data_IF_735267500871
#
_entry.id   IF_735267500871
#
_cell.length_a   1.000
_cell.length_b   1.000
_cell.length_c   1.000
_cell.angle_alpha   90.00
_cell.angle_beta   90.00
_cell.angle_gamma   90.00
#
_symmetry.space_group_name_H-M   'P 1'
#
loop_
_entity.id
_entity.type
_entity.pdbx_description
1 polymer ?
#
# COMPACT_ATOMS: atom_id res chain seq x y z
N UNK A 1 -12.53 -10.85 -21.00
CA UNK A 1 -12.94 -9.28 -21.40
C UNK A 1 -12.37 -7.85 -20.97
N UNK A 2 -12.16 -7.29 -22.23
CA UNK A 2 -11.07 -6.30 -22.25
C UNK A 2 -11.78 -5.37 -22.13
N UNK A 3 -11.38 -4.61 -20.85
CA UNK A 3 -12.32 -3.17 -20.55
C UNK A 3 -11.10 -2.18 -21.02
N UNK A 4 -12.15 -0.35 -21.30
CA UNK A 4 -11.39 0.24 -22.47
C UNK A 4 -11.39 1.40 -20.90
N UNK A 5 -10.34 1.74 -20.54
CA UNK A 5 -9.85 2.87 -19.59
C UNK A 5 -9.17 4.26 -19.92
N UNK A 6 -9.48 5.31 -19.95
CA UNK A 6 -8.83 6.07 -20.20
C UNK A 6 -8.01 6.38 -19.05
N UNK A 7 -6.32 7.25 -18.99
CA UNK A 7 -5.84 7.42 -18.40
C UNK A 7 -4.80 8.18 -18.34
N UNK A 8 -5.00 9.62 -18.22
CA UNK A 8 -3.77 10.45 -18.26
C UNK A 8 -3.74 11.16 -19.45
N UNK A 9 -4.57 10.96 -20.43
CA UNK A 9 -4.21 11.39 -21.90
C UNK A 9 -4.28 10.16 -22.91
N UNK A 10 -3.74 9.04 -22.62
CA UNK A 10 -3.69 7.93 -22.87
C UNK A 10 -5.24 6.67 -22.53
N UNK A 11 -4.73 5.65 -23.47
CA UNK A 11 -5.84 4.62 -23.33
C UNK A 11 -5.37 3.49 -23.60
N UNK A 12 -5.73 2.91 -21.94
CA UNK A 12 -5.33 1.67 -21.59
C UNK A 12 -6.37 0.42 -22.01
N UNK A 13 -5.64 -1.10 -22.46
CA UNK A 13 -6.55 -1.80 -22.27
C UNK A 13 -6.23 -2.55 -20.81
N UNK A 14 -7.46 -3.21 -20.05
CA UNK A 14 -7.39 -3.64 -18.86
C UNK A 14 -8.37 -5.27 -19.48
N UNK A 15 -7.13 -6.10 -18.85
CA UNK A 15 -7.27 -7.75 -19.13
C UNK A 15 -7.38 -8.11 -17.96
N UNK A 16 -9.27 -8.72 -17.85
CA UNK A 16 -9.31 -9.20 -16.80
C UNK A 16 -8.83 -11.20 -17.41
N UNK A 17 -8.87 -11.67 -15.79
CA UNK A 17 -8.62 -13.13 -15.57
C UNK A 17 -10.11 -13.80 -16.02
N UNK A 18 -11.25 -13.51 -15.99
CA UNK A 18 -12.62 -13.70 -15.32
C UNK A 18 -12.75 -14.96 -16.76
N UNK A 19 -13.27 -16.87 -15.87
CA UNK A 19 -12.97 -17.83 -16.08
C UNK A 19 -11.89 -18.35 -17.11
N UNK A 20 -10.72 -17.65 -16.42
CA UNK A 20 -9.38 -18.39 -17.36
C UNK A 20 -9.32 -19.83 -15.74
N UNK A 21 -8.91 -20.78 -16.81
CA UNK A 21 -8.63 -22.12 -16.29
C UNK A 21 -7.22 -22.09 -14.98
N UNK A 22 -6.91 -21.25 -15.49
CA UNK A 22 -5.22 -21.17 -14.27
C UNK A 22 -5.88 -20.32 -13.18
N UNK A 23 -7.14 -20.37 -12.88
CA UNK A 23 -7.37 -19.77 -11.33
C UNK A 23 -6.88 -20.09 -10.21
N UNK A 24 -7.36 -21.52 -10.17
CA UNK A 24 -6.95 -22.27 -8.85
C UNK A 24 -5.28 -21.79 -8.43
N UNK A 25 -4.21 -22.77 -9.57
CA UNK A 25 -2.80 -22.23 -9.79
C UNK A 25 -2.62 -20.59 -9.52
N UNK A 26 -3.14 -20.15 -9.87
CA UNK A 26 -2.97 -18.44 -9.26
C UNK A 26 -3.43 -18.30 -7.68
N UNK A 27 -4.76 -18.56 -7.18
CA UNK A 27 -4.58 -19.00 -6.15
C UNK A 27 -3.97 -19.56 -5.20
N UNK A 28 -3.54 -20.75 -5.12
CA UNK A 28 -1.88 -21.41 -5.00
C UNK A 28 -0.96 -20.39 -5.02
N UNK A 29 -0.75 -20.03 -5.50
CA UNK A 29 0.23 -18.87 -5.83
C UNK A 29 0.29 -17.66 -4.50
N UNK A 30 -0.99 -17.25 -4.63
CA UNK A 30 -1.59 -16.43 -3.96
C UNK A 30 -1.53 -16.51 -2.68
N UNK A 31 -2.10 -17.73 -2.23
CA UNK A 31 -1.70 -18.04 -0.39
C UNK A 31 -0.33 -18.47 0.26
N UNK A 32 -0.08 -19.37 -0.90
CA UNK A 32 1.32 -19.65 -0.38
C UNK A 32 2.49 -18.15 -0.83
N UNK A 33 2.28 -17.58 -1.40
CA UNK A 33 2.87 -16.28 -1.62
C UNK A 33 3.02 -15.23 -0.11
N UNK A 34 1.84 -15.05 0.16
CA UNK A 34 1.49 -14.21 1.21
C UNK A 34 1.78 -14.83 2.65
N UNK A 35 1.64 -16.00 2.99
CA UNK A 35 2.80 -16.92 3.90
C UNK A 35 4.17 -16.59 3.86
N UNK A 36 4.79 -17.09 2.76
CA UNK A 36 6.15 -16.48 2.52
C UNK A 36 6.55 -15.32 2.45
N UNK A 37 6.01 -14.44 2.15
CA UNK A 37 6.29 -12.81 2.21
C UNK A 37 5.95 -12.34 3.85
N UNK A 38 5.36 -12.70 4.80
CA UNK A 38 4.91 -12.36 5.82
C UNK A 38 6.38 -12.91 6.93
N UNK A 39 6.93 -13.86 6.48
CA UNK A 39 8.42 -14.56 6.77
C UNK A 39 9.13 -14.02 6.25
N UNK A 40 9.28 -13.29 5.18
CA UNK A 40 9.92 -12.53 4.39
C UNK A 40 10.40 -11.25 4.84
N UNK A 41 9.32 -11.25 5.37
CA UNK A 41 9.26 -8.99 6.31
C UNK A 41 9.47 -9.19 7.72
N UNK A 42 9.22 -10.52 8.27
CA UNK A 42 9.61 -10.81 9.44
C UNK A 42 11.32 -11.09 9.43
N UNK A 43 11.82 -11.69 8.50
CA UNK A 43 13.30 -11.45 8.26
C UNK A 43 13.96 -9.91 8.23
N UNK A 44 13.25 -9.27 6.98
CA UNK A 44 13.82 -7.77 7.12
C UNK A 44 13.48 -6.90 8.14
N UNK A 45 12.68 -7.04 9.26
CA UNK A 45 12.30 -6.56 10.43
C UNK A 45 14.15 -6.97 11.34
N UNK A 46 14.17 -7.66 11.09
CA UNK A 46 15.15 -8.39 11.81
C UNK A 46 16.65 -7.73 11.24
N UNK A 47 16.90 -7.39 9.78
CA UNK A 47 17.88 -6.59 9.48
C UNK A 47 17.88 -5.25 10.26
N UNK A 48 16.49 -4.39 10.12
CA UNK A 48 16.15 -3.20 11.21
C UNK A 48 17.15 -3.02 12.48
N UNK A 49 16.64 -4.34 13.24
CA UNK A 49 16.88 -4.43 14.44
C UNK A 49 18.51 -4.87 14.72
N UNK A 50 19.36 -5.51 13.71
CA UNK A 50 20.39 -5.43 12.97
C UNK A 50 21.21 -4.17 13.16
N UNK A 51 20.59 -3.73 12.06
CA UNK A 51 21.32 -1.88 12.10
C UNK A 51 20.93 -1.32 13.25
N UNK A 52 20.32 -0.95 13.42
CA UNK A 52 20.12 -0.34 14.89
C UNK A 52 21.39 -0.58 15.93
N UNK A 53 21.41 -1.89 16.29
CA UNK A 53 22.26 -2.66 17.30
C UNK A 53 23.54 -2.55 16.91
N UNK A 54 23.88 -2.72 15.52
CA UNK A 54 25.86 -2.46 14.92
C UNK A 54 25.96 -1.16 14.20
N UNK A 55 25.31 -0.62 13.89
CA UNK A 55 25.45 0.82 12.67
C UNK A 55 24.91 1.95 14.07
N UNK A 56 23.92 1.57 14.69
CA UNK A 56 23.46 2.76 15.76
C UNK A 56 22.71 3.87 14.94
N UNK A 57 22.11 3.31 14.24
CA UNK A 57 21.37 4.03 13.07
C UNK A 57 19.37 3.12 12.61
N UNK A 58 18.61 3.87 12.90
CA UNK A 58 17.30 3.65 11.86
C UNK A 58 17.49 3.29 11.26
N UNK A 59 16.21 2.69 10.30
CA UNK A 59 16.02 2.34 9.05
C UNK A 59 14.59 1.62 8.73
N UNK A 60 14.25 1.74 7.71
CA UNK A 60 13.14 0.71 7.08
C UNK A 60 13.50 -0.25 5.76
N UNK A 61 13.80 -1.37 6.19
CA UNK A 61 14.36 -2.35 4.44
C UNK A 61 13.13 -2.60 3.60
N UNK A 62 12.03 -2.51 4.06
CA UNK A 62 11.04 -2.54 2.65
C UNK A 62 9.92 -1.38 3.34
N UNK A 63 9.19 -1.14 2.26
CA UNK A 63 8.62 0.11 2.53
C UNK A 63 6.36 -0.25 2.18
N UNK A 64 6.50 -1.18 1.83
CA UNK A 64 5.01 -2.07 1.98
C UNK A 64 4.43 -1.12 3.20
N UNK A 65 3.04 -0.77 2.77
CA UNK A 65 2.01 -0.77 3.31
C UNK A 65 0.66 -0.93 3.09
N UNK A 66 0.00 -1.56 4.07
CA UNK A 66 -1.48 -2.13 3.62
C UNK A 66 -2.60 -1.26 4.06
N UNK A 67 -1.93 -0.01 4.52
CA UNK A 67 -3.57 0.98 4.44
C UNK A 67 -2.42 2.20 4.83
N UNK A 68 -3.23 3.21 4.72
CA UNK A 68 -2.81 5.02 5.34
C UNK A 68 -2.94 5.25 6.43
N UNK A 69 -3.68 4.51 7.30
CA UNK A 69 -3.60 4.79 8.90
C UNK A 69 -2.46 3.98 9.40
N UNK A 70 -1.56 3.13 9.03
CA UNK A 70 -0.42 2.78 9.17
C UNK A 70 0.86 3.86 9.07
N UNK A 71 0.44 4.32 7.93
CA UNK A 71 1.49 5.60 7.12
C UNK A 71 1.27 6.79 8.40
N UNK A 72 -0.01 7.32 8.97
CA UNK A 72 -0.09 8.41 9.36
C UNK A 72 -0.12 8.31 11.38
N UNK A 73 0.22 6.87 11.62
CA UNK A 73 0.63 6.47 12.84
C UNK A 73 2.23 6.26 13.14
N UNK A 74 3.22 6.45 11.89
CA UNK A 74 4.58 6.44 11.92
C UNK A 74 5.26 7.26 11.21
N UNK A 75 4.51 8.32 10.68
CA UNK A 75 5.24 9.50 10.61
C UNK A 75 6.25 9.89 11.43
N UNK A 76 7.34 10.86 11.46
CA UNK A 76 7.84 11.63 12.37
C UNK A 76 7.48 12.39 13.30
N UNK A 77 7.39 13.03 14.03
CA UNK A 77 6.85 14.32 14.93
C UNK A 77 7.39 15.76 14.61
N UNK A 78 8.59 15.91 13.44
CA UNK A 78 8.81 16.31 12.64
C UNK A 78 8.68 16.49 10.64
N UNK A 79 8.14 17.26 9.81
CA UNK A 79 8.48 16.84 8.63
C UNK A 79 9.20 18.08 7.80
N UNK A 80 9.92 17.85 7.47
CA UNK A 80 10.83 19.19 6.17
C UNK A 80 10.53 18.82 4.85
N UNK A 81 10.10 17.75 4.54
CA UNK A 81 10.30 17.06 3.28
C UNK A 81 9.31 16.19 2.52
N UNK A 82 8.22 15.75 1.68
CA UNK A 82 7.49 14.71 1.41
C UNK A 82 7.91 15.02 0.16
N UNK A 83 8.39 13.73 -0.46
CA UNK A 83 8.22 13.12 -2.01
C UNK A 83 7.33 11.96 -2.04
N UNK A 84 6.60 12.32 -3.45
CA UNK A 84 5.51 11.17 -3.48
C UNK A 84 5.40 10.93 -5.20
N UNK A 85 5.49 9.88 -5.42
CA UNK A 85 5.37 9.21 -6.69
C UNK A 85 4.53 8.32 -6.89
N UNK A 86 4.49 8.14 -8.33
CA UNK A 86 3.70 6.85 -8.78
C UNK A 86 4.89 5.95 -9.56
N UNK A 87 5.40 4.66 -9.30
CA UNK A 87 6.05 3.59 -10.26
C UNK A 87 5.23 3.02 -11.20
N UNK A 88 5.18 4.14 -12.39
CA UNK A 88 4.50 3.87 -13.83
C UNK A 88 5.18 2.23 -14.07
N UNK A 89 4.78 1.97 -15.18
CA UNK A 89 5.17 0.79 -16.16
C UNK A 89 5.28 -0.79 -15.56
N UNK A 90 5.18 -1.08 -14.20
CA UNK A 90 4.99 -2.45 -13.26
C UNK A 90 4.58 -3.43 -14.12
N UNK A 91 3.42 -2.87 -14.86
CA UNK A 91 2.89 -4.40 -15.26
C UNK A 91 3.20 -4.50 -16.41
N UNK A 92 3.32 -3.52 -17.23
CA UNK A 92 3.70 -3.87 -18.83
C UNK A 92 5.31 -4.13 -18.88
N UNK A 93 6.06 -3.03 -17.85
CA UNK A 93 7.91 -3.09 -18.23
C UNK A 93 8.61 -4.27 -17.88
N UNK A 94 8.18 -5.05 -16.74
CA UNK A 94 8.75 -6.37 -15.83
C UNK A 94 9.11 -7.38 -16.64
N UNK A 95 10.28 -7.67 -16.92
CA UNK A 95 10.78 -9.03 -17.59
C UNK A 95 10.42 -10.14 -16.82
N UNK A 96 9.85 -11.08 -17.28
CA UNK A 96 9.46 -12.11 -16.56
C UNK A 96 10.64 -13.47 -16.91
N UNK A 97 11.29 -12.92 -17.52
CA UNK A 97 12.94 -13.78 -17.89
C UNK A 97 14.03 -12.66 -18.04
N UNK A 98 15.61 -13.10 -17.58
CA UNK A 98 16.79 -12.29 -18.00
C UNK A 98 17.15 -11.64 -17.39
N UNK A 99 17.57 -10.32 -17.12
CA UNK A 99 18.33 -9.38 -16.15
C UNK A 99 17.20 -8.82 -16.17
N UNK A 100 17.38 -8.47 -14.36
CA UNK A 100 16.28 -7.50 -13.55
C UNK A 100 15.07 -8.08 -13.52
N UNK A 101 14.96 -9.98 -13.58
CA UNK A 101 13.28 -10.59 -14.06
C UNK A 101 12.83 -10.87 -12.40
N UNK A 102 11.20 -11.07 -13.02
CA UNK A 102 10.41 -10.98 -11.69
C UNK A 102 10.84 -12.47 -10.64
N UNK A 103 11.29 -13.38 -11.72
CA UNK A 103 11.39 -14.64 -11.15
C UNK A 103 12.51 -14.66 -10.19
N UNK A 104 13.42 -14.26 -10.49
CA UNK A 104 15.20 -13.77 -9.28
C UNK A 104 14.71 -13.00 -8.44
N UNK A 105 13.36 -12.27 -8.17
CA UNK A 105 13.16 -11.31 -7.24
C UNK A 105 12.19 -12.49 -6.23
N UNK A 106 11.43 -13.22 -7.23
CA UNK A 106 10.88 -14.81 -6.20
C UNK A 106 11.47 -15.59 -5.95
N UNK A 107 12.36 -16.00 -6.24
CA UNK A 107 13.45 -17.06 -6.06
C UNK A 107 13.92 -16.12 -4.49
N UNK A 108 14.66 -15.22 -5.01
CA UNK A 108 15.20 -14.42 -3.14
C UNK A 108 14.25 -14.43 -2.13
N UNK A 109 12.86 -14.36 -2.57
CA UNK A 109 11.94 -14.25 -1.33
C UNK A 109 11.55 -15.25 -0.91
N UNK A 110 11.57 -16.41 -1.84
CA UNK A 110 11.50 -17.64 -1.17
C UNK A 110 12.16 -18.39 -0.67
N UNK A 111 13.24 -18.19 -1.16
CA UNK A 111 14.45 -18.64 -0.26
C UNK A 111 14.89 -17.92 0.85
N UNK A 112 14.82 -17.09 1.52
CA UNK A 112 15.01 -16.01 2.42
C UNK A 112 13.81 -16.03 3.51
N UNK A 113 12.17 -16.22 3.15
CA UNK A 113 11.16 -16.69 3.72
C UNK A 113 11.45 -18.02 4.22
N UNK A 114 11.75 -18.95 3.13
CA UNK A 114 11.49 -20.59 4.17
C UNK A 114 12.97 -20.19 4.77
N UNK A 115 14.02 -20.16 4.77
CA UNK A 115 14.93 -19.76 5.61
C UNK A 115 14.79 -19.25 7.21
N UNK A 116 13.52 -18.22 7.17
CA UNK A 116 13.45 -17.78 8.08
C UNK A 116 12.14 -18.61 8.84
N UNK A 117 11.43 -19.08 8.06
CA UNK A 117 10.51 -20.22 8.44
C UNK A 117 11.14 -20.63 9.60
N UNK A 118 12.13 -21.53 8.47
CA UNK A 118 12.73 -23.12 9.20
C UNK A 118 13.49 -22.55 10.73
N UNK A 119 14.46 -21.00 10.96
CA UNK A 119 14.91 -20.35 12.01
C UNK A 119 13.70 -20.57 13.47
N UNK A 120 12.26 -20.41 13.00
CA UNK A 120 11.27 -19.97 14.09
C UNK A 120 10.64 -21.59 14.33
N UNK A 121 11.03 -22.31 14.07
CA UNK A 121 11.04 -24.08 14.19
C UNK A 121 12.51 -24.61 14.77
N UNK A 122 12.84 -24.81 16.00
CA UNK A 122 14.08 -24.98 16.55
C UNK A 122 14.16 -26.36 16.60
N UNK A 123 13.55 -27.11 15.87
CA UNK A 123 13.45 -28.73 16.51
C UNK A 123 13.12 -29.82 15.19
N UNK A 124 12.08 -29.45 13.88
CA UNK A 124 12.09 -30.12 13.25
C UNK A 124 11.99 -29.24 11.62
N UNK A 125 11.91 -30.12 10.60
CA UNK A 125 12.04 -29.38 9.42
C UNK A 125 10.53 -28.88 9.14
N UNK A 126 10.68 -27.36 9.21
CA UNK A 126 9.23 -26.62 8.30
C UNK A 126 8.95 -26.67 7.00
N UNK A 127 7.68 -27.04 6.80
CA UNK A 127 6.65 -27.69 5.89
C UNK A 127 5.93 -26.35 5.47
N UNK A 128 5.82 -25.52 4.05
CA UNK A 128 4.75 -25.10 3.75
C UNK A 128 3.45 -25.95 3.10
N UNK A 129 2.28 -25.95 4.46
CA UNK A 129 0.70 -26.98 3.39
C UNK A 129 -0.03 -26.27 3.04
N UNK A 130 -0.06 -26.57 2.48
CA UNK A 130 -1.85 -26.14 1.43
C UNK A 130 -2.82 -26.67 1.79
N UNK A 131 -4.27 -26.39 1.90
CA UNK A 131 -4.98 -26.67 2.02
C UNK A 131 -5.72 -26.24 0.51
N UNK A 132 -6.26 -27.05 -0.38
CA UNK A 132 -7.39 -26.68 -1.46
C UNK A 132 -8.78 -26.25 -1.00
N UNK A 133 -9.37 -25.76 -1.76
CA UNK A 133 -10.65 -25.04 -1.48
C UNK A 133 -11.81 -26.16 -1.64
N UNK A 134 -12.10 -26.59 -0.22
CA UNK A 134 -13.66 -27.97 -0.09
C UNK A 134 -15.12 -26.98 0.23
N UNK A 135 -15.84 -27.57 -0.35
CA UNK A 135 -17.16 -27.29 1.29
C UNK A 135 -17.54 -25.95 1.33
N UNK A 136 -17.15 -24.81 0.58
CA UNK A 136 -17.17 -23.33 0.79
C UNK A 136 -16.29 -23.17 1.62
N UNK A 137 -15.10 -23.77 1.79
CA UNK A 137 -13.81 -23.39 2.87
C UNK A 137 -12.93 -22.68 1.54
N UNK A 138 -12.39 -21.20 1.88
CA UNK A 138 -11.32 -20.70 0.88
C UNK A 138 -10.21 -22.08 1.04
N UNK A 139 -8.98 -21.71 -0.40
CA UNK A 139 -7.74 -22.17 -0.30
C UNK A 139 -7.17 -21.22 0.81
N UNK A 140 -6.12 -22.33 1.43
CA UNK A 140 -5.41 -21.51 2.58
C UNK A 140 -4.18 -22.38 2.48
N UNK A 141 -2.73 -21.48 3.35
CA UNK A 141 -1.35 -21.91 3.52
C UNK A 141 -1.09 -21.66 4.89
N UNK A 142 -0.35 -22.65 5.67
CA UNK A 142 0.34 -22.17 6.44
C UNK A 142 1.83 -22.85 7.05
N UNK A 143 2.87 -22.48 7.27
CA UNK A 143 4.02 -23.17 7.99
C UNK A 143 3.23 -24.06 9.24
N UNK A 144 4.25 -25.17 9.19
CA UNK A 144 4.26 -26.08 10.35
C UNK A 144 4.83 -27.33 9.91
N UNK A 145 5.28 -28.00 11.22
CA UNK A 145 6.79 -29.43 11.26
C UNK A 145 5.71 -30.43 11.02
N UNK A 146 4.22 -30.78 11.20
CA UNK A 146 3.52 -31.97 11.14
C UNK A 146 2.38 -31.59 10.32
N UNK A 147 1.52 -32.55 9.42
CA UNK A 147 0.77 -32.58 8.75
C UNK A 147 -0.44 -32.22 10.18
N UNK A 148 -1.25 -31.36 9.42
CA UNK A 148 -2.50 -30.96 9.61
C UNK A 148 -3.27 -32.17 10.26
N UNK A 149 -4.23 -32.23 11.45
CA UNK A 149 -4.97 -33.45 11.18
C UNK A 149 -6.50 -33.36 10.47
N UNK A 150 -6.72 -32.48 10.24
CA UNK A 150 -8.03 -32.29 9.68
C UNK A 150 -7.84 -31.59 8.38
N UNK A 151 -8.41 -32.27 7.47
CA UNK A 151 -8.42 -31.87 5.88
C UNK A 151 -7.28 -32.46 5.15
N UNK A 152 -7.47 -32.52 3.64
CA UNK A 152 -6.34 -32.76 2.61
C UNK A 152 -5.38 -31.53 2.06
N UNK A 153 -4.32 -31.93 3.30
CA UNK A 153 -3.12 -30.84 2.91
C UNK A 153 -1.96 -31.37 2.05
N UNK A 154 -1.44 -30.34 1.19
CA UNK A 154 -0.20 -31.09 0.40
C UNK A 154 0.81 -30.54 0.64
N UNK A 155 2.30 -30.13 1.04
CA UNK A 155 3.37 -29.86 1.38
C UNK A 155 3.91 -29.39 -0.09
N UNK A 156 4.19 -27.90 0.44
CA UNK A 156 4.80 -27.15 -0.79
C UNK A 156 6.11 -26.93 -0.56
N UNK A 157 7.31 -27.67 -1.90
CA UNK A 157 8.48 -26.89 -1.66
C UNK A 157 9.25 -26.02 -2.07
N UNK A 158 10.29 -25.19 -1.66
CA UNK A 158 11.08 -24.28 -2.56
C UNK A 158 10.77 -24.48 -4.02
N UNK A 159 11.17 -25.33 -4.53
CA UNK A 159 11.52 -25.85 -5.68
C UNK A 159 9.98 -25.68 -6.52
N UNK A 160 9.16 -26.32 -6.20
CA UNK A 160 7.65 -26.50 -6.77
C UNK A 160 7.03 -25.42 -6.81
N UNK A 161 7.18 -24.36 -6.03
CA UNK A 161 7.06 -22.97 -5.61
C UNK A 161 7.32 -22.14 -6.87
N UNK A 162 8.65 -22.06 -6.77
CA UNK A 162 9.58 -21.44 -7.94
C UNK A 162 9.01 -22.01 -9.66
N UNK A 163 8.75 -23.35 -9.40
CA UNK A 163 8.73 -23.65 -10.91
C UNK A 163 7.39 -23.61 -11.02
N UNK A 164 6.08 -23.50 -10.22
CA UNK A 164 4.95 -23.01 -10.60
C UNK A 164 4.37 -21.75 -10.94
N UNK A 165 5.81 -20.48 -10.56
CA UNK A 165 5.49 -19.54 -10.34
C UNK A 165 5.89 -19.53 -12.34
N UNK A 166 7.17 -19.77 -12.59
CA UNK A 166 7.92 -19.58 -13.89
C UNK A 166 6.88 -20.16 -14.60
N UNK A 167 6.41 -21.14 -14.74
CA UNK A 167 5.28 -21.84 -15.15
C UNK A 167 4.02 -21.00 -15.74
N UNK A 168 3.32 -20.48 -14.86
CA UNK A 168 2.04 -19.69 -14.86
C UNK A 168 2.93 -18.42 -15.41
N UNK A 169 3.76 -17.92 -15.10
CA UNK A 169 4.56 -16.75 -15.57
C UNK A 169 4.59 -16.90 -17.43
N UNK A 170 4.88 -18.29 -17.98
CA UNK A 170 5.36 -18.43 -18.85
C UNK A 170 4.17 -18.46 -19.76
N UNK A 171 3.25 -19.28 -18.84
CA UNK A 171 1.64 -19.50 -19.47
C UNK A 171 0.43 -18.26 -19.86
N UNK A 172 0.97 -17.02 -19.80
CA UNK A 172 0.17 -16.59 -19.40
C UNK A 172 -0.47 -15.72 -21.60
N UNK A 173 -1.56 -16.30 -21.50
CA UNK A 173 -2.46 -15.87 -23.00
C UNK A 173 -3.60 -15.06 -22.72
N UNK A 174 -3.32 -14.05 -23.61
CA UNK A 174 -4.48 -12.79 -23.62
C UNK A 174 -5.54 -12.76 -25.19
N UNK A 175 -6.87 -13.62 -24.84
CA UNK A 175 -7.76 -13.35 -26.30
C UNK A 175 -8.12 -11.86 -26.35
N UNK A 176 -7.99 -11.19 -28.01
CA UNK A 176 -8.95 -10.31 -28.47
C UNK A 176 -9.42 -11.00 -29.43
N UNK A 177 -10.55 -10.80 -29.66
CA UNK A 177 -11.14 -11.29 -30.69
C UNK A 177 -11.12 -12.19 -31.18
N UNK A 178 -10.55 -12.82 -32.75
CA UNK A 178 -10.40 -14.15 -32.68
C UNK A 178 -9.25 -15.00 -32.69
N UNK A 179 -8.04 -13.87 -31.77
CA UNK A 179 -6.55 -14.43 -32.18
C UNK A 179 -6.68 -14.38 -30.21
N UNK A 180 -5.11 -14.87 -30.01
CA UNK A 180 -4.64 -15.38 -28.79
C UNK A 180 -2.87 -14.73 -28.96
N UNK A 181 -2.77 -14.07 -28.15
CA UNK A 181 -1.24 -14.25 -27.82
C UNK A 181 -0.91 -13.97 -26.26
N UNK A 182 0.58 -14.93 -26.78
CA UNK A 182 1.07 -14.88 -25.31
C UNK A 182 1.62 -13.81 -25.08
N UNK A 183 1.81 -13.46 -23.33
CA UNK A 183 2.54 -11.86 -22.95
C UNK A 183 3.60 -13.04 -22.68
N UNK A 184 4.26 -12.32 -23.22
CA UNK A 184 6.57 -12.70 -23.07
C UNK A 184 7.03 -11.46 -21.98
N UNK A 185 6.26 -10.18 -21.89
CA UNK A 185 7.21 -9.17 -21.33
C UNK A 185 5.55 -8.35 -20.07
N UNK A 186 6.20 -8.22 -18.83
CA UNK A 186 5.32 -7.58 -17.89
C UNK A 186 4.50 -8.20 -16.70
N UNK A 187 3.99 -8.04 -16.07
CA UNK A 187 3.41 -8.76 -15.15
C UNK A 187 1.60 -9.11 -15.44
N UNK A 188 0.98 -10.20 -15.86
CA UNK A 188 -0.15 -10.27 -16.24
C UNK A 188 -1.28 -9.69 -15.19
N UNK A 189 -2.19 -8.79 -16.17
CA UNK A 189 -2.93 -8.04 -15.52
C UNK A 189 -4.44 -9.02 -15.10
N UNK A 190 -4.89 -9.08 -13.80
CA UNK A 190 -5.63 -10.27 -13.56
C UNK A 190 -5.28 -11.38 -12.70
N UNK A 191 -4.64 -11.88 -12.78
CA UNK A 191 -4.52 -13.22 -11.35
C UNK A 191 -4.20 -12.12 -10.04
N UNK A 192 -4.78 -13.06 -9.25
CA UNK A 192 -4.91 -12.97 -7.66
C UNK A 192 -3.60 -12.64 -7.28
N UNK A 193 -2.39 -13.55 -7.77
CA UNK A 193 -1.38 -13.34 -7.79
C UNK A 193 -0.38 -11.78 -8.26
N UNK A 194 -0.88 -11.45 -9.16
CA UNK A 194 -0.23 -10.42 -10.08
C UNK A 194 0.51 -9.21 -8.78
N UNK A 195 -0.68 -8.10 -8.00
CA UNK A 195 -0.24 -7.30 -7.38
C UNK A 195 0.97 -7.65 -6.04
N UNK A 196 1.04 -8.77 -5.94
CA UNK A 196 1.86 -9.43 -4.76
C UNK A 196 3.14 -9.99 -5.89
N UNK A 197 3.07 -9.77 -6.92
CA UNK A 197 4.53 -9.90 -7.78
C UNK A 197 4.91 -8.56 -7.96
N UNK A 198 4.23 -8.01 -8.55
CA UNK A 198 4.48 -6.34 -8.58
C UNK A 198 5.21 -5.88 -6.88
N UNK A 199 4.39 -6.09 -6.02
CA UNK A 199 4.89 -5.76 -4.29
C UNK A 199 6.41 -6.72 -4.30
N UNK A 200 6.69 -7.32 -4.55
CA UNK A 200 7.57 -8.37 -4.67
C UNK A 200 8.79 -7.98 -5.10
N UNK A 201 8.83 -7.85 -6.33
CA UNK A 201 9.63 -7.13 -6.92
C UNK A 201 10.36 -6.08 -6.70
N UNK A 202 9.64 -4.92 -6.29
CA UNK A 202 10.16 -3.61 -5.74
C UNK A 202 10.41 -3.66 -4.49
N UNK A 203 9.61 -4.64 -3.55
CA UNK A 203 10.20 -4.93 -2.22
C UNK A 203 11.90 -5.74 -2.10
N UNK A 204 12.36 -6.35 -3.27
CA UNK A 204 13.10 -6.87 -3.20
C UNK A 204 14.67 -5.73 -3.95
N UNK A 205 14.23 -4.90 -4.20
CA UNK A 205 15.06 -3.50 -4.71
C UNK A 205 15.11 -3.08 -3.65
N UNK A 206 14.21 -2.32 -2.61
CA UNK A 206 14.06 -1.64 -1.75
C UNK A 206 14.97 -1.97 -1.01
N UNK A 207 14.77 -3.45 -0.17
CA UNK A 207 16.04 -4.24 0.73
C UNK A 207 17.47 -4.70 0.15
N UNK A 208 17.49 -5.12 -0.80
CA UNK A 208 18.79 -4.97 -1.57
C UNK A 208 19.68 -3.56 -1.52
N UNK A 209 18.74 -2.63 -1.87
CA UNK A 209 19.58 -0.96 -1.44
C UNK A 209 19.22 -0.95 -0.42
N UNK A 210 18.84 -0.68 0.93
CA UNK A 210 19.01 -0.65 2.18
C UNK A 210 19.77 -1.44 2.84
N UNK A 211 20.08 -2.75 1.99
CA UNK A 211 21.33 -3.88 2.13
C UNK A 211 22.79 -3.49 2.02
N UNK A 212 22.65 -3.01 0.72
CA UNK A 212 23.70 -1.81 0.43
C UNK A 212 24.09 -1.17 0.96
N UNK A 213 23.55 -0.02 1.55
CA UNK A 213 24.09 1.10 2.20
C UNK A 213 24.54 0.77 3.83
N UNK A 214 24.15 -0.47 4.20
CA UNK A 214 24.72 -0.86 5.51
C UNK A 214 25.61 -1.64 5.36
N UNK A 215 26.54 -2.16 4.35
CA UNK A 215 27.34 -3.02 3.52
C UNK A 215 28.53 -2.03 3.44
N UNK A 216 28.07 -0.82 3.32
CA UNK A 216 29.13 0.44 3.06
C UNK A 216 29.32 1.30 3.98
N UNK A 217 28.29 1.31 5.25
CA UNK A 217 28.02 1.95 6.77
C UNK A 217 27.73 3.06 6.29
N UNK A 218 27.04 3.64 5.17
CA UNK A 218 26.49 5.02 4.85
C UNK A 218 25.01 5.01 5.78
N UNK A 219 25.26 5.27 6.83
CA UNK A 219 24.28 5.63 8.31
C UNK A 219 23.68 6.39 8.11
N UNK A 220 24.30 7.51 7.26
CA UNK A 220 23.97 9.34 7.14
C UNK A 220 22.67 8.95 5.99
N UNK A 221 22.74 7.95 5.12
CA UNK A 221 21.79 7.17 3.87
C UNK A 221 20.75 6.60 4.67
N UNK A 222 20.91 5.39 5.76
CA UNK A 222 19.76 4.96 6.26
C UNK A 222 19.11 5.27 6.63
N UNK A 223 18.96 6.31 7.69
CA UNK A 223 18.41 6.87 8.52
C UNK A 223 17.14 7.75 7.58
N UNK A 224 17.34 8.32 6.31
CA UNK A 224 16.96 8.70 5.40
C UNK A 224 15.53 8.44 5.30
N UNK A 225 15.62 7.05 4.75
CA UNK A 225 14.62 5.79 4.51
C UNK A 225 13.59 4.99 5.72
N UNK A 226 13.87 6.09 7.37
CA UNK A 226 13.60 4.97 8.30
C UNK A 226 11.96 5.91 8.16
N UNK A 227 11.28 6.49 7.23
CA UNK A 227 9.94 6.81 6.92
C UNK A 227 9.48 6.85 5.94
N UNK A 228 10.11 5.71 5.09
CA UNK A 228 9.55 5.65 3.83
C UNK A 228 8.39 4.64 3.33
N UNK A 229 7.49 4.60 2.83
CA UNK A 229 6.43 3.75 2.97
C UNK A 229 5.99 4.06 1.41
N UNK A 230 5.46 2.46 0.92
CA UNK A 230 4.65 2.51 -0.63
C UNK A 230 3.42 1.35 -0.51
N UNK A 231 2.61 2.20 -1.40
CA UNK A 231 1.58 1.02 -1.52
C UNK A 231 1.33 1.01 -2.61
N UNK A 232 1.48 -0.18 -2.85
CA UNK A 232 1.51 -1.16 -4.28
C UNK A 232 2.72 -0.50 -5.10
N UNK A 233 2.42 0.70 -6.18
CA UNK A 233 2.94 1.55 -7.30
C UNK A 233 2.99 2.98 -6.59
N UNK A 234 2.58 3.76 -5.64
CA UNK A 234 2.34 4.50 -4.69
C UNK A 234 3.73 4.27 -3.93
N UNK A 235 4.75 5.93 -4.23
CA UNK A 235 5.50 5.99 -2.73
C UNK A 235 5.36 7.02 -2.12
N UNK A 236 6.07 7.19 -1.14
CA UNK A 236 5.47 8.03 -0.08
C UNK A 236 7.27 8.46 0.78
N UNK A 237 8.05 9.45 0.42
CA UNK A 237 9.23 8.96 1.36
C UNK A 237 8.89 10.27 1.92
N UNK A 238 9.52 10.45 3.52
CA UNK A 238 9.38 11.55 4.47
C UNK A 238 10.71 11.83 4.82
N UNK A 239 11.18 13.15 4.78
CA UNK A 239 12.63 13.88 5.16
C UNK A 239 13.69 12.86 4.46
N UNK A 240 13.48 12.69 3.33
CA UNK A 240 14.73 12.26 2.34
C UNK A 240 15.48 13.42 2.29
N UNK A 241 15.11 14.35 1.87
CA UNK A 241 15.81 15.57 1.26
C UNK A 241 15.71 15.49 -0.02
N UNK A 242 17.17 15.15 -0.82
CA UNK A 242 16.64 15.20 -2.05
C UNK A 242 16.60 13.66 -2.68
N UNK A 243 15.48 13.23 -3.16
CA UNK A 243 14.83 11.78 -3.84
C UNK A 243 15.72 11.92 -4.87
N UNK A 244 16.04 12.86 -5.74
CA UNK A 244 15.98 12.61 -7.56
C UNK A 244 17.67 11.99 -7.59
N UNK A 245 18.50 12.44 -5.95
CA UNK A 245 20.01 11.35 -6.30
C UNK A 245 19.64 10.01 -6.31
N UNK A 246 18.43 9.34 -5.93
CA UNK A 246 18.47 8.08 -6.09
C UNK A 246 17.76 7.36 -7.08
N UNK A 247 17.20 8.57 -7.61
CA UNK A 247 15.96 8.29 -9.04
C UNK A 247 16.41 8.69 -10.50
N UNK A 248 18.12 8.62 -10.36
CA UNK A 248 18.04 8.99 -11.77
C UNK A 248 18.35 7.61 -12.91
N UNK A 249 17.82 7.39 -13.94
CA UNK A 249 18.46 6.06 -14.74
C UNK A 249 19.62 6.29 -15.79
N UNK A 250 20.34 7.20 -15.03
CA UNK A 250 22.00 7.29 -16.11
C UNK A 250 22.85 6.23 -14.77
N UNK A 251 22.30 6.36 -13.44
CA UNK A 251 23.48 6.07 -12.04
C UNK A 251 23.82 4.52 -12.57
N UNK A 252 24.76 4.66 -12.23
CA UNK A 252 25.71 2.88 -12.63
C UNK A 252 25.60 2.28 -11.39
N UNK A 253 24.81 0.68 -12.04
CA UNK A 253 24.02 -0.09 -10.73
C UNK A 253 24.90 -0.93 -10.22
N UNK A 254 26.14 -0.58 -9.89
CA UNK A 254 27.50 -1.13 -9.11
C UNK A 254 27.11 -1.43 -7.34
N UNK A 255 27.68 -2.54 -6.53
CA UNK A 255 27.58 -2.67 -5.50
C UNK A 255 28.37 -1.59 -4.36
N UNK A 256 29.40 -0.85 -4.97
CA UNK A 256 29.82 0.46 -4.46
C UNK A 256 29.01 2.06 -4.44
N UNK A 257 28.15 2.02 -5.40
CA UNK A 257 27.27 3.38 -5.92
C UNK A 257 25.77 3.12 -4.63
N UNK A 258 25.64 4.01 -3.74
CA UNK A 258 24.63 3.82 -3.13
C UNK A 258 23.51 5.12 -3.62
N UNK A 259 23.57 5.19 -4.76
CA UNK A 259 22.45 6.55 -4.96
C UNK A 259 21.39 5.85 -6.33
N UNK A 260 21.26 4.55 -6.67
CA UNK A 260 20.22 3.95 -7.31
C UNK A 260 19.48 2.54 -6.48
N UNK A 261 18.67 2.58 -6.56
CA UNK A 261 17.20 1.90 -5.94
C UNK A 261 16.93 1.02 -6.78
N UNK A 262 15.84 1.23 -7.83
CA UNK A 262 15.14 0.57 -8.75
C UNK A 262 16.03 0.30 -10.35
N UNK A 263 15.15 -0.48 -11.20
CA UNK A 263 15.94 -0.54 -12.56
C UNK A 263 15.22 0.26 -13.57
N UNK A 264 15.82 2.00 -13.55
CA UNK A 264 14.94 2.67 -13.90
C UNK A 264 15.20 2.75 -15.62
N UNK A 265 16.20 1.75 -16.31
CA UNK A 265 15.60 0.96 -17.38
C UNK A 265 14.97 0.57 -17.91
N UNK A 266 13.94 0.09 -17.19
CA UNK A 266 12.51 -0.46 -17.00
C UNK A 266 11.17 -0.30 -16.71
N UNK A 267 11.85 0.49 -15.42
CA UNK A 267 10.50 1.09 -14.28
C UNK A 267 10.32 2.61 -15.05
N UNK A 268 9.38 3.42 -14.47
CA UNK A 268 9.55 4.64 -15.12
C UNK A 268 8.88 5.46 -13.58
N UNK A 269 9.58 6.33 -12.70
CA UNK A 269 8.76 7.08 -11.87
C UNK A 269 8.26 8.57 -12.10
N UNK A 270 6.85 9.06 -11.82
CA UNK A 270 6.24 10.06 -12.02
C UNK A 270 5.61 10.77 -10.38
N UNK A 271 6.77 11.69 -10.53
CA UNK A 271 6.26 12.73 -9.05
C UNK A 271 5.19 13.27 -9.02
N UNK A 272 4.02 13.14 -7.82
CA UNK A 272 3.29 14.27 -7.97
C UNK A 272 3.01 15.25 -6.49
N UNK A 273 3.80 15.27 -6.42
CA UNK A 273 4.45 16.72 -5.51
C UNK A 273 3.93 18.25 -6.06
N UNK A 274 2.92 18.64 -5.70
CA UNK A 274 3.02 19.92 -6.24
C UNK A 274 3.30 21.52 -5.28
N UNK A 275 3.91 22.41 -5.78
CA UNK A 275 4.27 23.39 -5.11
C UNK A 275 2.69 24.34 -4.60
N UNK A 276 2.33 24.81 -3.64
CA UNK A 276 1.12 25.47 -3.37
C UNK A 276 1.39 27.23 -2.94
N UNK A 277 0.57 27.77 -3.22
CA UNK A 277 1.43 29.38 -3.20
C UNK A 277 1.35 29.99 -4.27
N UNK A 278 0.98 30.46 -5.36
CA UNK A 278 1.04 31.56 -6.30
C UNK A 278 1.02 32.95 -6.01
N UNK A 279 0.63 33.21 -5.13
CA UNK A 279 0.22 34.55 -4.24
C UNK A 279 0.34 34.94 -2.42
N UNK A 280 1.54 34.00 -2.55
CA UNK A 280 2.38 34.32 -0.95
C UNK A 280 3.50 33.77 -0.46
N UNK A 281 4.27 34.73 -0.05
CA UNK A 281 6.02 34.43 0.14
C UNK A 281 6.57 33.80 0.61
N UNK A 282 5.16 32.75 1.63
CA UNK A 282 5.38 31.22 2.18
C UNK A 282 5.14 29.81 1.17
N UNK A 283 6.24 29.38 0.65
CA UNK A 283 6.26 28.57 -0.68
C UNK A 283 5.81 26.87 0.39
N UNK A 284 4.32 26.96 0.91
CA UNK A 284 4.41 25.68 1.15
C UNK A 284 4.68 24.27 0.21
N UNK A 285 5.04 23.12 0.88
CA UNK A 285 4.81 21.64 -0.26
C UNK A 285 3.10 21.24 0.15
N UNK A 286 2.54 21.25 -0.92
CA UNK A 286 1.42 20.14 -0.57
C UNK A 286 1.60 18.93 -1.59
N UNK A 287 1.19 17.76 -0.93
CA UNK A 287 1.52 16.15 -1.79
C UNK A 287 0.14 15.65 -1.45
N UNK A 288 0.17 14.58 -2.20
CA UNK A 288 -0.78 13.89 -1.84
C UNK A 288 -0.45 12.06 -2.17
N UNK A 289 -0.53 11.47 -0.90
CA UNK A 289 -0.47 9.70 -0.73
C UNK A 289 -1.78 8.89 -0.65
N UNK A 290 -2.35 8.17 -1.25
CA UNK A 290 -3.75 7.66 -1.53
C UNK A 290 -5.03 8.86 -0.95
N UNK A 291 -5.26 8.16 0.56
CA UNK A 291 -6.09 9.62 0.64
C UNK A 291 -5.88 10.20 1.98
N UNK A 292 -4.83 10.66 2.16
CA UNK A 292 -3.98 11.94 2.55
C UNK A 292 -3.22 12.64 2.59
N UNK A 293 -4.22 14.18 2.12
CA UNK A 293 -2.70 15.69 1.82
C UNK A 293 -1.86 15.68 3.45
N UNK A 294 -0.94 16.09 2.31
CA UNK A 294 0.39 16.79 3.22
C UNK A 294 0.28 18.34 2.87
N UNK A 295 0.31 19.36 3.96
CA UNK A 295 0.95 20.77 3.60
C UNK A 295 1.59 20.98 4.24
N UNK A 296 3.22 21.35 3.83
CA UNK A 296 4.04 21.08 4.71
C UNK A 296 4.44 22.78 5.20
N UNK A 297 4.87 23.28 6.22
CA UNK A 297 5.62 24.99 6.49
C UNK A 297 6.80 24.91 6.25
N UNK A 298 7.43 25.62 5.35
CA UNK A 298 8.37 25.72 5.05
C UNK A 298 9.49 26.27 6.02
N UNK A 299 8.96 27.04 7.14
CA UNK A 299 9.67 27.80 8.62
C UNK A 299 9.31 27.13 9.52
N UNK A 300 8.32 25.79 9.61
CA UNK A 300 7.86 25.25 10.70
C UNK A 300 7.66 23.68 10.51
N UNK A 301 8.79 22.98 10.39
CA UNK A 301 8.57 21.38 10.41
C UNK A 301 7.86 20.65 11.72
N UNK A 302 7.42 21.06 12.58
CA UNK A 302 6.83 20.58 14.03
C UNK A 302 5.02 21.05 13.56
N UNK A 303 4.78 22.02 12.55
CA UNK A 303 3.56 22.81 12.01
C UNK A 303 2.77 21.81 10.85
N UNK A 304 3.20 20.85 10.55
CA UNK A 304 2.58 20.44 9.01
C UNK A 304 1.36 19.90 9.35
N UNK A 305 0.41 19.91 8.52
CA UNK A 305 -0.95 19.60 8.85
C UNK A 305 -1.14 18.25 7.64
N UNK A 306 -2.00 17.44 8.18
CA UNK A 306 -2.69 16.29 7.59
C UNK A 306 -4.34 16.06 7.19
N UNK A 307 -4.80 16.01 5.96
CA UNK A 307 -6.39 16.09 6.01
C UNK A 307 -6.48 14.88 5.06
N UNK A 308 -7.79 14.85 5.03
CA UNK A 308 -8.66 13.50 4.18
C UNK A 308 -8.80 13.84 2.77
N UNK A 309 -7.64 13.34 1.57
CA UNK A 309 -7.68 13.95 0.49
C UNK A 309 -9.22 13.07 -0.10
N UNK A 310 -9.41 13.52 -1.15
CA UNK A 310 -10.31 12.92 -2.45
C UNK A 310 -10.23 13.88 -3.33
N UNK A 311 -9.70 12.79 -4.44
CA UNK A 311 -9.88 13.45 -5.84
C UNK A 311 -10.73 13.31 -6.67
N UNK A 312 -11.86 12.97 -6.15
CA UNK A 312 -13.15 13.31 -6.35
C UNK A 312 -13.87 14.67 -6.08
N UNK A 313 -13.28 15.33 -5.66
CA UNK A 313 -13.68 16.93 -5.35
C UNK A 313 -13.02 17.81 -6.62
N UNK A 314 -12.62 17.62 -7.00
CA UNK A 314 -11.63 18.65 -8.41
C UNK A 314 -12.59 17.75 -9.79
N UNK A 315 -13.61 17.11 -9.81
CA UNK A 315 -13.98 16.72 -11.04
C UNK A 315 -14.72 17.62 -11.63
N UNK A 316 -14.59 18.17 -12.89
CA UNK A 316 -15.78 19.21 -13.65
C UNK A 316 -17.21 18.77 -13.66
N UNK A 317 -17.84 18.04 -12.55
CA UNK A 317 -18.87 17.01 -12.71
C UNK A 317 -19.59 16.79 -11.46
N UNK A 318 -20.48 17.00 -10.93
CA UNK A 318 -21.28 16.47 -9.62
C UNK A 318 -21.21 14.80 -9.95
N UNK A 319 -21.11 14.59 -8.62
CA UNK A 319 -20.84 12.71 -8.75
C UNK A 319 -21.78 12.50 -7.58
N UNK A 320 -22.39 11.73 -7.92
CA UNK A 320 -23.10 10.88 -6.35
C UNK A 320 -22.42 9.95 -5.35
N UNK A 321 -21.83 10.23 -4.69
CA UNK A 321 -20.54 9.70 -3.61
C UNK A 321 -20.93 8.74 -2.79
N UNK A 322 -22.47 9.06 -2.30
CA UNK A 322 -23.06 8.05 -1.54
C UNK A 322 -24.61 7.74 -1.81
N UNK A 323 -24.46 6.87 -1.04
CA UNK A 323 -26.28 6.11 -1.47
C UNK A 323 -26.98 7.08 -1.33
N UNK A 324 -28.37 7.27 -1.80
CA UNK A 324 -29.49 8.03 -1.62
C UNK A 324 -30.23 7.48 0.00
N UNK A 325 -30.58 8.02 0.57
CA UNK A 325 -31.52 8.00 2.16
C UNK A 325 -32.44 6.59 1.57
N UNK A 326 -33.40 7.40 0.49
CA UNK A 326 -34.62 6.44 -0.12
C UNK A 326 -34.38 5.26 -1.19
N UNK A 327 -33.46 4.93 -0.95
CA UNK A 327 -33.02 3.43 -1.35
C UNK A 327 -33.31 2.57 -0.90
N UNK A 328 -33.36 0.78 -2.16
CA UNK A 328 -34.09 -0.16 -1.19
C UNK A 328 -33.21 -0.98 -0.77
N UNK A 329 -32.67 0.14 0.48
CA UNK A 329 -31.69 -0.65 1.83
C UNK A 329 -31.79 -0.34 3.25
N UNK A 330 -32.01 -1.34 3.88
CA UNK A 330 -32.50 -1.04 5.60
C UNK A 330 -31.78 0.56 5.98
N UNK A 331 -32.93 1.30 6.81
CA UNK A 331 -31.96 2.51 7.44
C UNK A 331 -31.34 2.82 7.92
N UNK A 332 -30.91 1.63 9.17
CA UNK A 332 -29.30 1.63 9.90
C UNK A 332 -28.50 0.82 9.34
N UNK A 333 -28.49 0.39 8.00
CA UNK A 333 -27.03 0.23 7.33
C UNK A 333 -27.04 1.61 6.54
N UNK A 334 -27.90 2.13 6.24
CA UNK A 334 -27.34 3.70 5.61
C UNK A 334 -27.02 4.75 6.53
N UNK A 335 -27.12 4.96 7.83
CA UNK A 335 -26.79 5.18 8.68
C UNK A 335 -25.04 4.98 8.59
N UNK A 336 -24.80 3.38 9.20
CA UNK A 336 -23.74 3.13 9.32
C UNK A 336 -22.31 3.80 8.66
N UNK A 337 -22.74 4.28 7.17
CA UNK A 337 -21.76 4.79 6.26
C UNK A 337 -21.24 6.01 7.54
N UNK A 338 -21.96 6.36 7.62
CA UNK A 338 -21.11 8.20 8.49
C UNK A 338 -20.42 7.10 9.01
N UNK A 339 -20.14 6.71 10.11
CA UNK A 339 -19.13 6.13 10.91
C UNK A 339 -18.06 5.12 10.07
N UNK A 340 -18.48 4.98 9.40
CA UNK A 340 -17.16 4.08 8.18
C UNK A 340 -16.38 5.06 7.76
N UNK A 341 -17.12 7.02 7.57
CA UNK A 341 -16.02 7.87 6.91
C UNK A 341 -15.45 8.48 8.19
N UNK A 342 -16.02 8.26 9.30
CA UNK A 342 -15.07 9.47 10.15
C UNK A 342 -14.21 8.50 10.74
N UNK A 343 -13.99 7.06 10.63
CA UNK A 343 -12.61 6.42 11.61
C UNK A 343 -11.40 7.07 10.32
N UNK A 344 -11.47 6.92 9.18
CA UNK A 344 -10.30 7.52 8.66
C UNK A 344 -9.77 8.76 8.85
N UNK A 345 -11.30 9.84 9.11
CA UNK A 345 -11.13 11.74 9.21
C UNK A 345 -10.37 11.34 10.59
N UNK A 346 -10.65 10.93 11.70
CA UNK A 346 -9.85 10.79 12.70
C UNK A 346 -8.58 10.31 13.21
N UNK A 347 -7.99 9.70 12.46
CA UNK A 347 -6.53 8.92 11.97
C UNK A 347 -5.59 9.57 11.03
N UNK A 348 -6.25 10.12 9.45
CA UNK A 348 -5.56 11.32 9.01
C UNK A 348 -5.32 12.73 9.36
N UNK A 349 -6.05 12.94 9.98
CA UNK A 349 -6.08 14.29 10.85
C UNK A 349 -5.15 14.52 11.67
N UNK A 350 -4.31 15.74 11.53
CA UNK A 350 -3.38 15.40 12.69
C UNK A 350 -3.96 16.76 13.85
N UNK A 351 -4.98 17.88 13.07
CA UNK A 351 -5.46 19.15 14.14
C UNK A 351 -7.17 18.37 13.81
N UNK A 352 -7.58 19.03 15.34
CA UNK A 352 -8.82 18.99 15.59
C UNK A 352 -9.81 19.24 15.18
N UNK A 353 -9.69 20.91 14.43
CA UNK A 353 -10.26 21.50 13.57
C UNK A 353 -10.58 21.41 11.97
N UNK A 354 -9.55 20.82 11.92
CA UNK A 354 -9.71 19.72 10.86
C UNK A 354 -10.54 18.88 10.22
N UNK A 355 -10.45 18.07 11.50
CA UNK A 355 -11.18 16.57 11.90
C UNK A 355 -12.76 17.07 11.69
N UNK A 356 -12.74 18.48 12.48
CA UNK A 356 -13.95 18.90 12.36
C UNK A 356 -14.95 19.05 11.85
N UNK A 357 -13.86 19.84 10.45
CA UNK A 357 -14.53 20.65 9.24
C UNK A 357 -14.61 19.48 8.39
N UNK A 358 -14.22 18.45 8.01
CA UNK A 358 -13.95 17.20 7.00
C UNK A 358 -15.44 16.37 7.69
N UNK A 359 -15.72 16.21 8.94
CA UNK A 359 -16.80 15.55 9.62
C UNK A 359 -18.37 16.32 9.16
N UNK A 360 -18.23 18.18 9.31
CA UNK A 360 -19.36 18.93 8.68
C UNK A 360 -19.46 18.72 7.47
N UNK A 361 -18.25 18.48 6.41
CA UNK A 361 -18.19 18.22 4.78
C UNK A 361 -19.19 16.84 4.81
N UNK A 362 -18.96 15.92 5.16
CA UNK A 362 -19.68 14.79 5.38
C UNK A 362 -20.80 14.42 5.42
N UNK A 363 -20.84 15.54 6.77
CA UNK A 363 -22.69 15.60 7.36
C UNK A 363 -23.38 15.93 6.38
N UNK A 364 -23.33 17.26 5.65
CA UNK A 364 -23.72 18.22 4.38
C UNK A 364 -23.43 17.02 3.13
N UNK A 365 -22.35 16.33 2.32
CA UNK A 365 -22.79 15.37 1.49
C UNK A 365 -23.30 14.22 2.03
N UNK A 366 -24.03 14.01 3.04
CA UNK A 366 -24.92 12.80 3.27
C UNK A 366 -26.50 13.52 3.06
N UNK A 367 -26.43 14.59 4.01
CA UNK A 367 -27.63 15.57 4.11
C UNK A 367 -27.98 15.90 2.57
N UNK A 368 -26.91 16.13 1.72
CA UNK A 368 -27.69 16.36 0.21
C UNK A 368 -28.36 15.20 -0.41
N UNK A 369 -27.75 14.17 -0.08
CA UNK A 369 -28.47 12.51 -0.37
C UNK A 369 -29.52 12.37 0.56
N UNK A 370 -30.51 13.01 0.99
CA UNK A 370 -32.22 13.11 1.95
C UNK A 370 -31.85 12.48 3.32
N UNK A 371 -30.47 12.14 4.25
CA UNK A 371 -30.64 12.12 4.76
C UNK A 371 -30.41 13.40 5.99
N UNK A 372 -31.08 13.11 7.35
CA UNK A 372 -31.76 14.25 8.06
C UNK A 372 -29.92 14.30 9.24
N UNK A 373 -29.94 15.53 9.03
CA UNK A 373 -28.31 16.23 9.48
C UNK A 373 -28.54 16.16 10.84
N UNK A 374 -29.80 16.11 11.74
CA UNK A 374 -29.38 16.00 13.19
C UNK A 374 -29.16 14.63 13.41
N UNK A 375 -29.59 13.63 12.90
CA UNK A 375 -29.59 12.43 13.60
C UNK A 375 -28.24 12.05 13.17
N UNK A 376 -27.43 12.42 11.85
CA UNK A 376 -26.43 12.13 11.63
C UNK A 376 -25.24 12.82 12.70
N UNK A 377 -25.37 14.20 13.16
CA UNK A 377 -24.94 14.44 13.87
C UNK A 377 -24.63 14.09 15.70
N UNK A 378 -25.94 13.78 15.85
CA UNK A 378 -26.08 12.46 17.20
C UNK A 378 -25.79 11.24 17.40
N UNK A 379 -25.62 10.71 15.77
CA UNK A 379 -24.75 9.33 15.83
C UNK A 379 -23.04 9.70 15.30
N UNK A 380 -23.06 10.27 15.07
CA UNK A 380 -21.64 11.14 15.38
C UNK A 380 -21.45 10.97 17.10
N UNK A 381 -21.26 12.03 17.15
CA UNK A 381 -21.68 12.38 18.67
C UNK A 381 -21.73 11.65 19.89
N UNK A 382 -22.76 10.68 19.83
CA UNK A 382 -22.47 9.19 20.51
C UNK A 382 -21.49 8.36 20.26
N UNK A 383 -21.19 8.07 19.27
CA UNK A 383 -19.98 7.33 18.43
C UNK A 383 -18.36 7.62 19.38
N UNK A 384 -18.25 8.91 19.06
CA UNK A 384 -17.19 9.58 19.67
C UNK A 384 -16.92 9.31 21.28
N UNK A 385 -18.36 9.71 22.18
CA UNK A 385 -18.75 9.50 23.66
C UNK A 385 -18.32 7.83 24.13
N UNK A 386 -18.97 7.49 22.82
CA UNK A 386 -18.82 5.82 23.35
C UNK A 386 -17.93 5.04 23.04
N UNK A 387 -16.93 5.51 21.76
CA UNK A 387 -15.68 4.51 21.22
C UNK A 387 -14.24 4.38 21.92
N UNK A 388 -13.47 3.53 21.28
CA UNK A 388 -12.25 3.84 21.92
C UNK A 388 -11.35 4.61 20.69
N UNK A 389 -10.45 5.32 20.39
CA UNK A 389 -9.74 5.71 19.33
C UNK A 389 -8.19 5.23 19.94
N UNK A 390 -7.43 4.36 19.86
CA UNK A 390 -6.18 4.67 20.57
C UNK A 390 -4.81 5.12 19.61
N UNK A 391 -4.35 5.88 19.70
CA UNK A 391 -3.57 6.81 18.84
C UNK A 391 -3.67 7.56 17.89
N UNK A 392 -5.12 8.19 18.22
CA UNK A 392 -5.54 9.24 17.41
C UNK A 392 -5.18 10.48 17.65
N UNK A 393 -4.47 11.09 16.47
CA UNK A 393 -3.78 12.84 16.72
C UNK A 393 -4.62 13.71 17.15
N UNK A 394 -6.33 13.57 17.13
CA UNK A 394 -6.95 14.30 17.17
C UNK A 394 -7.60 14.52 18.25
N UNK A 395 -7.95 15.49 19.31
CA UNK A 395 -8.86 15.27 20.30
C UNK A 395 -10.22 15.36 20.42
N UNK A 396 -10.27 14.19 20.37
CA UNK A 396 -11.74 13.52 20.70
C UNK A 396 -12.60 13.95 21.40
N UNK A 397 -12.40 14.59 22.73
CA UNK A 397 -13.44 15.34 23.53
C UNK A 397 -13.74 16.52 23.11
N UNK A 398 -12.24 17.36 22.41
CA UNK A 398 -12.62 18.32 21.83
C UNK A 398 -13.19 18.68 21.06
N UNK A 399 -13.27 17.50 19.99
CA UNK A 399 -14.03 17.37 18.78
C UNK A 399 -15.76 17.02 19.40
N UNK A 400 -15.71 16.75 20.22
CA UNK A 400 -16.83 16.22 20.50
C UNK A 400 -18.01 17.23 21.07
N UNK A 401 -17.24 18.30 21.66
CA UNK A 401 -17.37 19.58 22.07
C UNK A 401 -18.22 20.28 21.41
N UNK A 402 -17.38 20.16 20.05
CA UNK A 402 -17.47 21.15 18.32
C UNK A 402 -18.90 21.04 18.41
N UNK A 403 -19.29 19.85 17.99
CA UNK A 403 -20.05 18.95 17.33
C UNK A 403 -21.64 19.24 17.98
N UNK A 404 -21.40 19.10 19.31
CA UNK A 404 -22.59 19.47 20.11
C UNK A 404 -22.63 20.99 19.68
N UNK A 405 -22.12 21.85 20.32
CA UNK A 405 -22.12 23.71 20.01
C UNK A 405 -22.85 23.57 18.50
N UNK A 406 -22.06 23.16 17.53
CA UNK A 406 -23.20 22.96 16.04
C UNK A 406 -24.20 22.80 16.18
N UNK A 407 -24.91 21.50 16.92
CA UNK A 407 -26.25 21.51 16.91
C UNK A 407 -27.15 22.27 17.63
N UNK A 408 -26.53 22.97 18.38
CA UNK A 408 -27.65 23.55 18.98
C UNK A 408 -27.76 25.15 18.53
N UNK A 409 -26.93 25.47 17.81
CA UNK A 409 -27.45 26.90 16.75
C UNK A 409 -27.68 26.37 15.26
N UNK A 410 -28.07 25.26 15.21
CA UNK A 410 -29.12 24.93 13.54
C UNK A 410 -30.06 24.67 14.36
#
# INVERSE_FOLDING_TARGET
MATYKQHKHTYRWLTNAFHTVYSNIALLLTVTTVVILDSFKSWAKKLDIGYRNFLGTDTSSFWIVDSVIHVTLNLPPTMHDVYVADITKCYESIPLTGQDNLLEALQFMIRTGFQEAARLHTKAETILWVKFAQDNTPMTARWGTTQPKSGRWIPMSQTRLISLHSWLMNNCFVALGDRVWRQTRGIPMGFSCSPLWCNIYLMTYEVKFIQRLASMGRKDLLNKFRYAFRYIDDICWVNVGNPQDFLSPEQPRTPDNPFWIYPLHILEIKTEVSKFGATDPTQGISAHFMNVQFDLHETDPKNFVMRKYDKRRNLPFKYTQFIKFQSNRPVRQSYNIIISQILPILYISNDTMIAFQEILLLIRTLESNGFQAHRLQNLVTRWLETGTFPSTKTNIQALTLLLKHTAQTQ
#
